data_IF_798603836547
#
_entry.id   IF_798603836547
#
_cell.length_a   1.000
_cell.length_b   1.000
_cell.length_c   1.000
_cell.angle_alpha   90.00
_cell.angle_beta   90.00
_cell.angle_gamma   90.00
#
_symmetry.space_group_name_H-M   'P 1'
#
loop_
_entity.id
_entity.type
_entity.pdbx_description
1 polymer ?
#
# COMPACT_ATOMS: atom_id res chain seq x y z
N UNK A 1 -7.56 -31.30 -35.78
CA UNK A 1 -7.62 -31.49 -34.54
C UNK A 1 -6.83 -30.25 -33.96
N UNK A 2 -7.31 -29.41 -33.42
CA UNK A 2 -6.84 -27.99 -33.08
C UNK A 2 -6.10 -28.30 -31.57
N UNK A 3 -4.62 -28.18 -31.27
CA UNK A 3 -4.02 -28.58 -30.11
C UNK A 3 -4.69 -27.58 -29.42
N UNK A 4 -5.52 -27.84 -27.85
CA UNK A 4 -6.08 -27.58 -26.91
C UNK A 4 -4.91 -26.71 -26.40
N UNK A 5 -4.31 -25.66 -26.58
CA UNK A 5 -3.62 -24.78 -25.69
C UNK A 5 -3.83 -24.96 -24.17
N UNK A 6 -3.16 -25.62 -23.41
CA UNK A 6 -2.94 -25.81 -22.03
C UNK A 6 -2.97 -24.32 -21.28
N UNK A 7 -3.90 -23.97 -21.10
CA UNK A 7 -3.75 -22.31 -20.43
C UNK A 7 -3.47 -22.61 -18.83
N UNK A 8 -2.71 -23.24 -18.68
CA UNK A 8 -2.04 -23.12 -17.54
C UNK A 8 -2.32 -21.64 -16.78
N UNK A 9 -3.42 -21.57 -15.27
CA UNK A 9 -3.49 -20.08 -14.46
C UNK A 9 -2.06 -19.72 -14.53
N UNK A 10 -1.61 -18.64 -14.83
CA UNK A 10 -0.45 -17.52 -14.35
C UNK A 10 -0.56 -16.94 -13.51
N UNK A 11 0.18 -17.21 -12.41
CA UNK A 11 0.26 -16.44 -11.01
C UNK A 11 1.11 -15.11 -11.01
N UNK A 12 0.57 -13.60 -11.13
CA UNK A 12 1.01 -13.00 -11.79
C UNK A 12 2.57 -12.78 -10.62
N UNK A 13 3.76 -12.59 -11.19
CA UNK A 13 4.71 -12.77 -9.82
C UNK A 13 5.79 -13.72 -9.69
N UNK A 14 7.00 -13.20 -8.88
CA UNK A 14 7.56 -14.71 -8.88
C UNK A 14 7.03 -15.32 -7.40
N UNK A 15 7.10 -16.72 -6.73
CA UNK A 15 6.66 -17.35 -5.60
C UNK A 15 7.34 -16.58 -4.17
N UNK A 16 8.44 -16.36 -4.55
CA UNK A 16 8.92 -15.11 -2.99
C UNK A 16 7.89 -14.00 -2.81
N UNK A 17 7.30 -13.56 -3.89
CA UNK A 17 6.42 -12.31 -3.12
C UNK A 17 5.41 -12.31 -2.67
N UNK A 18 4.61 -13.78 -2.91
CA UNK A 18 3.43 -14.56 -2.07
C UNK A 18 3.80 -14.54 -0.82
N UNK A 19 4.83 -15.57 -0.56
CA UNK A 19 5.21 -15.77 0.61
C UNK A 19 5.69 -14.42 1.22
N UNK A 20 5.64 -13.49 1.00
CA UNK A 20 6.21 -12.31 1.66
C UNK A 20 5.01 -11.97 2.26
N UNK A 21 4.14 -11.38 1.03
CA UNK A 21 2.77 -11.11 1.04
C UNK A 21 1.83 -11.49 2.35
N UNK A 22 1.43 -13.55 2.17
CA UNK A 22 1.03 -13.98 3.30
C UNK A 22 1.61 -13.50 4.49
N UNK A 23 3.27 -13.60 4.68
CA UNK A 23 3.97 -13.38 5.87
C UNK A 23 3.28 -11.87 6.86
N UNK A 24 3.29 -10.61 6.02
CA UNK A 24 2.88 -9.56 6.46
C UNK A 24 1.75 -9.75 6.89
N UNK A 25 0.89 -10.45 5.93
CA UNK A 25 -0.68 -10.07 6.29
C UNK A 25 -0.78 -11.01 7.74
N UNK A 26 -0.34 -12.03 8.21
CA UNK A 26 -0.23 -12.81 9.28
C UNK A 26 0.67 -11.64 10.11
N UNK A 27 1.00 -11.28 10.06
CA UNK A 27 1.64 -10.48 11.48
C UNK A 27 0.99 -8.92 11.47
N UNK A 28 0.54 -8.34 10.68
CA UNK A 28 -0.66 -7.61 10.36
C UNK A 28 -1.95 -7.91 10.87
N UNK A 29 -2.24 -9.15 11.17
CA UNK A 29 -3.70 -10.02 11.11
C UNK A 29 -3.40 -10.10 13.09
N UNK A 30 -2.47 -10.60 13.42
CA UNK A 30 -2.20 -10.62 15.13
C UNK A 30 -2.17 -9.55 15.72
N UNK A 31 -1.82 -8.06 15.21
CA UNK A 31 -1.62 -6.79 15.35
C UNK A 31 -3.05 -5.99 15.50
N UNK A 32 -3.89 -6.36 14.64
CA UNK A 32 -5.05 -6.37 14.67
C UNK A 32 -6.10 -6.81 15.68
N UNK A 33 -5.93 -8.55 15.90
CA UNK A 33 -6.87 -9.17 16.94
C UNK A 33 -6.29 -8.13 18.34
N UNK A 34 -4.86 -7.99 18.46
CA UNK A 34 -3.90 -7.64 19.99
C UNK A 34 -4.84 -6.22 19.95
N UNK A 35 -5.32 -5.27 19.41
CA UNK A 35 -5.79 -3.93 19.56
C UNK A 35 -7.27 -4.22 19.62
N UNK A 36 -7.62 -4.98 18.47
CA UNK A 36 -8.83 -5.16 18.74
C UNK A 36 -8.90 -5.22 20.29
N UNK A 37 -8.69 -6.66 20.90
CA UNK A 37 -9.15 -6.63 21.70
C UNK A 37 -8.68 -5.96 23.46
N UNK A 38 -7.26 -5.26 23.23
CA UNK A 38 -6.68 -4.28 24.10
C UNK A 38 -7.97 -3.18 24.19
N UNK A 39 -8.48 -2.42 23.01
CA UNK A 39 -9.43 -1.61 23.11
C UNK A 39 -10.64 -1.67 24.15
N UNK A 40 -10.72 -2.86 24.42
CA UNK A 40 -12.14 -3.30 25.32
C UNK A 40 -11.82 -2.49 26.95
N UNK A 41 -10.64 -2.56 27.24
CA UNK A 41 -10.48 -1.50 28.94
C UNK A 41 -10.48 -0.46 28.74
N UNK A 42 -9.92 0.18 27.49
CA UNK A 42 -9.85 1.58 26.99
C UNK A 42 -10.53 2.34 26.31
N UNK A 43 -11.82 1.52 25.82
CA UNK A 43 -12.67 1.93 25.13
C UNK A 43 -13.06 3.65 25.32
N UNK A 44 -12.83 4.44 25.98
CA UNK A 44 -13.15 5.94 26.69
C UNK A 44 -12.07 6.82 25.84
N UNK A 45 -10.80 6.10 26.22
CA UNK A 45 -9.56 6.97 26.13
C UNK A 45 -9.43 6.29 23.72
N UNK A 46 -9.61 5.15 23.65
CA UNK A 46 -9.84 4.74 22.02
C UNK A 46 -10.72 5.75 21.46
N UNK A 47 -11.93 5.94 22.20
CA UNK A 47 -12.62 6.59 21.61
C UNK A 47 -12.70 8.37 21.33
N UNK A 48 -12.12 8.65 22.58
CA UNK A 48 -11.66 10.11 22.02
C UNK A 48 -10.71 10.58 21.38
N UNK A 49 -9.44 9.66 21.65
CA UNK A 49 -8.78 9.86 20.69
C UNK A 49 -8.65 9.73 19.16
N UNK A 50 -9.37 8.99 18.49
CA UNK A 50 -10.09 8.24 17.29
C UNK A 50 -10.79 9.58 16.83
N UNK A 51 -11.33 10.02 17.60
CA UNK A 51 -12.60 11.31 17.91
C UNK A 51 -11.44 12.68 17.02
N UNK A 52 -10.19 12.54 17.57
CA UNK A 52 -9.94 13.87 17.28
C UNK A 52 -8.69 13.61 16.02
N UNK A 53 -8.83 12.72 15.44
CA UNK A 53 -8.34 12.54 13.92
C UNK A 53 -9.17 12.75 13.02
N UNK A 54 -8.74 13.37 11.89
CA UNK A 54 -9.28 13.94 10.44
C UNK A 54 -9.51 12.59 9.69
N UNK A 55 -10.38 12.27 9.92
CA UNK A 55 -10.91 11.39 8.66
C UNK A 55 -10.61 11.61 7.19
N UNK A 56 -10.83 13.21 6.81
CA UNK A 56 -10.65 13.70 5.91
C UNK A 56 -9.23 13.61 5.30
N UNK A 57 -8.24 13.59 6.01
CA UNK A 57 -6.91 12.91 6.01
C UNK A 57 -6.55 11.71 5.73
N UNK A 58 -7.48 10.92 6.30
CA UNK A 58 -7.36 9.57 6.11
C UNK A 58 -8.10 9.34 4.69
N UNK A 59 -9.18 9.91 4.55
CA UNK A 59 -10.09 9.44 3.69
C UNK A 59 -9.01 10.02 1.88
N UNK A 60 -8.49 11.07 2.11
CA UNK A 60 -7.83 11.48 0.93
C UNK A 60 -6.49 10.56 1.02
N UNK A 61 -6.05 9.72 1.80
CA UNK A 61 -4.78 9.03 1.64
C UNK A 61 -5.27 7.70 1.02
N UNK A 62 -6.36 7.14 1.51
CA UNK A 62 -6.92 6.21 0.42
C UNK A 62 -7.34 6.00 -0.02
N UNK A 63 -7.79 7.35 -1.44
CA UNK A 63 -8.18 7.75 -2.10
C UNK A 63 -6.82 7.74 -3.14
N UNK A 64 -6.19 8.37 -2.73
CA UNK A 64 -4.69 8.45 -3.53
C UNK A 64 -4.16 7.28 -3.80
N UNK A 65 -3.97 5.71 -2.26
CA UNK A 65 -3.63 4.50 -2.17
C UNK A 65 -4.43 4.15 -3.87
N UNK A 66 -5.70 4.05 -3.65
CA UNK A 66 -6.41 2.98 -4.69
C UNK A 66 -6.41 3.46 -5.99
N UNK A 67 -6.29 5.00 -6.07
CA UNK A 67 -5.89 5.44 -7.13
C UNK A 67 -4.18 4.90 -8.04
N UNK A 68 -3.53 4.97 -6.96
CA UNK A 68 -1.92 4.41 -7.42
C UNK A 68 -2.14 2.93 -7.43
N UNK A 69 -2.71 2.16 -7.05
CA UNK A 69 -3.05 0.80 -7.01
C UNK A 69 -3.82 0.87 -8.62
N UNK A 70 -5.09 1.67 -8.74
CA UNK A 70 -5.53 1.68 -10.20
C UNK A 70 -4.77 1.87 -11.37
N UNK A 71 -3.97 2.82 -10.91
CA UNK A 71 -2.63 3.50 -12.12
C UNK A 71 -1.96 2.10 -12.63
N UNK A 72 -1.42 1.51 -11.83
CA UNK A 72 -0.75 0.42 -11.38
C UNK A 72 -0.74 -1.10 -12.25
N UNK A 73 -2.20 -1.51 -12.04
CA UNK A 73 -3.24 -2.49 -12.89
C UNK A 73 -3.57 -2.43 -14.12
N UNK A 74 -3.98 -0.56 -14.52
CA UNK A 74 -3.91 -0.18 -15.89
C UNK A 74 -2.57 0.12 -16.68
N UNK A 75 -1.46 -0.15 -15.81
CA UNK A 75 -0.15 0.25 -16.51
C UNK A 75 0.51 -1.85 -16.97
N UNK A 76 0.14 -2.23 -15.69
CA UNK A 76 0.57 -3.60 -16.57
C UNK A 76 -0.52 -4.00 -17.87
N UNK A 77 -1.85 -4.21 -17.17
CA UNK A 77 -2.87 -4.35 -18.30
C UNK A 77 -2.38 -3.86 -20.04
N UNK A 78 -2.16 -2.77 -19.59
CA UNK A 78 -1.29 -1.81 -20.94
C UNK A 78 0.18 -2.92 -21.79
N UNK A 79 0.85 -2.92 -20.82
CA UNK A 79 1.90 -4.35 -21.02
C UNK A 79 1.82 -5.08 -21.73
N UNK A 80 0.96 -5.80 -21.60
CA UNK A 80 0.26 -7.20 -21.99
C UNK A 80 -0.41 -6.85 -23.19
N UNK A 81 -1.51 -6.01 -23.35
CA UNK A 81 -2.41 -5.66 -24.85
C UNK A 81 -1.81 -4.89 -25.77
N UNK A 82 -0.66 -4.23 -25.28
CA UNK A 82 -0.24 -2.71 -26.40
C UNK A 82 1.26 -3.05 -26.27
N UNK A 83 1.72 -2.80 -27.42
CA UNK A 83 3.07 -2.35 -28.42
C UNK A 83 3.82 -0.79 -27.72
N UNK A 84 2.77 0.12 -27.40
CA UNK A 84 2.83 1.37 -26.84
C UNK A 84 3.55 1.63 -25.58
N UNK A 85 5.00 2.36 -26.20
CA UNK A 85 5.72 2.46 -24.56
C UNK A 85 5.13 3.59 -23.74
N UNK A 86 3.86 4.34 -23.95
CA UNK A 86 3.67 5.39 -23.30
C UNK A 86 2.56 5.05 -21.96
N UNK A 87 2.68 3.66 -21.72
CA UNK A 87 2.24 2.91 -20.73
C UNK A 87 2.83 3.37 -19.69
N UNK A 88 4.08 3.64 -19.91
CA UNK A 88 5.17 4.08 -18.39
C UNK A 88 4.78 5.11 -17.92
N UNK A 89 4.34 5.64 -18.35
CA UNK A 89 3.07 6.76 -17.74
C UNK A 89 2.35 6.36 -16.04
N UNK A 90 1.85 5.41 -16.39
CA UNK A 90 0.72 5.10 -15.75
C UNK A 90 1.45 4.66 -13.92
N UNK A 91 2.70 4.29 -14.14
CA UNK A 91 3.95 3.89 -13.21
C UNK A 91 4.15 5.50 -12.30
N UNK A 92 4.27 5.98 -13.33
CA UNK A 92 4.69 7.66 -12.74
C UNK A 92 3.44 8.28 -12.15
N UNK A 93 2.24 7.87 -12.65
CA UNK A 93 1.12 8.56 -11.65
C UNK A 93 0.83 7.86 -10.46
N UNK A 94 1.49 6.57 -10.33
CA UNK A 94 1.20 5.96 -9.31
C UNK A 94 2.30 6.16 -8.26
N UNK A 95 3.31 6.38 -8.90
CA UNK A 95 4.98 7.53 -7.76
C UNK A 95 4.16 8.24 -7.16
N UNK A 96 3.38 9.57 -8.13
CA UNK A 96 3.01 10.95 -7.50
C UNK A 96 1.58 10.41 -6.58
N UNK A 97 0.82 9.43 -6.38
CA UNK A 97 -0.14 9.31 -5.36
C UNK A 97 0.63 8.96 -4.02
N UNK A 98 1.85 7.55 -4.45
CA UNK A 98 2.37 7.30 -3.22
C UNK A 98 3.21 8.31 -2.21
N UNK A 99 3.88 9.34 -3.33
CA UNK A 99 4.21 10.65 -2.77
C UNK A 99 3.20 11.52 -2.10
N UNK A 100 2.06 11.63 -2.94
CA UNK A 100 1.09 12.46 -1.93
C UNK A 100 1.03 11.89 -0.66
N UNK A 101 0.77 10.26 -0.81
CA UNK A 101 0.22 9.91 0.71
C UNK A 101 1.51 10.33 2.00
N UNK A 102 2.70 10.30 1.15
CA UNK A 102 3.91 9.84 2.01
C UNK A 102 4.23 11.60 2.96
N UNK A 103 3.15 13.06 1.88
CA UNK A 103 3.57 14.10 2.27
C UNK A 103 2.23 14.53 3.24
N UNK A 104 1.18 13.74 2.84
CA UNK A 104 -0.48 13.87 3.61
C UNK A 104 -0.04 13.53 5.32
N UNK A 105 0.63 12.14 4.93
CA UNK A 105 0.78 11.54 6.63
C UNK A 105 1.94 12.55 7.26
N UNK A 106 2.92 12.83 6.46
CA UNK A 106 4.05 14.08 7.11
C UNK A 106 2.80 14.73 7.93
N UNK A 107 2.26 15.60 6.91
CA UNK A 107 1.26 16.80 7.62
C UNK A 107 0.80 16.09 9.24
N UNK A 108 -0.03 15.37 8.75
CA UNK A 108 -0.57 15.03 9.55
C UNK A 108 0.03 14.52 11.25
N UNK A 109 1.14 13.76 10.78
CA UNK A 109 2.09 13.47 12.25
C UNK A 109 2.47 14.75 12.78
N UNK A 110 3.05 15.86 12.01
CA UNK A 110 3.81 16.68 12.17
C UNK A 110 2.31 17.91 12.82
N UNK A 111 1.46 17.42 12.82
CA UNK A 111 0.08 18.18 13.72
C UNK A 111 0.00 18.17 15.00
N UNK A 112 0.05 16.94 14.81
CA UNK A 112 -0.24 15.74 16.37
C UNK A 112 1.24 16.68 16.85
N UNK A 113 2.32 16.04 16.20
CA UNK A 113 3.56 16.30 17.48
C UNK A 113 3.34 18.05 17.86
N UNK A 114 3.07 18.38 17.08
CA UNK A 114 3.19 19.84 17.46
C UNK A 114 1.64 20.07 18.37
N UNK A 115 1.02 19.49 18.45
CA UNK A 115 0.28 19.35 19.60
C UNK A 115 0.98 18.72 20.96
N UNK A 116 1.82 17.86 21.38
CA UNK A 116 2.30 17.62 22.26
C UNK A 116 1.55 16.15 22.28
N UNK A 117 0.89 15.40 21.29
CA UNK A 117 0.94 14.44 21.12
C UNK A 117 1.84 13.53 20.57
N UNK A 118 2.44 12.80 21.05
CA UNK A 118 3.47 11.52 20.96
C UNK A 118 3.20 10.08 20.69
N UNK A 119 3.72 9.04 20.62
CA UNK A 119 3.62 7.68 21.01
C UNK A 119 3.32 7.52 22.28
N UNK A 120 3.75 8.27 23.50
CA UNK A 120 3.56 8.33 24.77
C UNK A 120 2.40 8.70 25.57
N UNK A 121 1.64 9.09 24.67
CA UNK A 121 0.89 10.03 25.00
C UNK A 121 -0.66 8.68 25.47
N UNK A 122 -0.77 7.63 24.99
CA UNK A 122 -1.89 6.87 25.07
C UNK A 122 -1.21 5.80 24.36
N UNK A 123 -1.95 4.29 24.42
CA UNK A 123 -2.10 3.26 24.07
C UNK A 123 -2.20 3.22 22.53
N UNK A 124 -3.52 4.56 21.93
CA UNK A 124 -4.02 4.59 20.82
C UNK A 124 -2.86 5.22 20.31
N UNK A 125 -2.39 6.52 20.73
CA UNK A 125 -1.08 6.81 19.67
C UNK A 125 -0.14 6.14 19.47
N UNK A 126 0.24 5.33 20.51
CA UNK A 126 1.23 4.34 20.17
C UNK A 126 1.05 3.61 18.79
N UNK A 127 -0.20 3.09 18.90
CA UNK A 127 -0.68 2.10 17.81
C UNK A 127 -0.60 2.69 16.43
N UNK A 128 -1.29 4.01 16.69
CA UNK A 128 -1.53 4.93 15.70
C UNK A 128 -0.36 5.20 14.97
N UNK A 129 0.90 5.65 15.89
CA UNK A 129 2.59 6.18 15.12
C UNK A 129 3.28 5.18 14.91
N UNK A 130 2.99 3.88 15.70
CA UNK A 130 3.99 2.72 15.29
C UNK A 130 3.33 1.76 13.99
N UNK A 131 1.99 1.90 13.64
CA UNK A 131 1.18 1.40 12.47
C UNK A 131 1.30 1.86 11.18
N UNK A 132 1.20 3.28 11.66
CA UNK A 132 0.86 4.02 10.23
C UNK A 132 3.02 4.25 9.90
N UNK A 133 3.53 4.50 10.84
CA UNK A 133 4.80 4.33 10.76
C UNK A 133 5.36 3.23 10.08
N UNK A 134 5.13 2.01 10.48
CA UNK A 134 5.61 0.91 9.53
C UNK A 134 5.16 0.90 8.33
N UNK A 135 4.03 0.60 8.15
CA UNK A 135 3.30 1.00 6.77
C UNK A 135 3.58 2.24 5.97
N UNK A 136 4.26 3.23 6.44
CA UNK A 136 5.19 4.00 6.04
C UNK A 136 6.34 3.90 5.24
N UNK A 137 7.17 3.13 6.11
CA UNK A 137 8.42 2.23 5.67
C UNK A 137 8.04 1.75 4.32
N UNK A 138 6.69 0.68 4.29
CA UNK A 138 6.43 -0.38 3.34
C UNK A 138 6.06 0.88 2.01
N UNK A 139 5.75 1.66 2.00
CA UNK A 139 5.36 2.90 0.86
C UNK A 139 5.98 3.37 0.48
N UNK A 140 7.23 3.58 1.28
CA UNK A 140 8.23 4.30 1.22
C UNK A 140 9.35 3.19 -0.34
N UNK A 141 9.30 1.50 0.29
CA UNK A 141 10.07 0.84 -0.47
C UNK A 141 9.29 0.93 -1.88
N UNK A 142 7.57 0.20 -1.76
CA UNK A 142 6.76 0.27 -2.72
C UNK A 142 7.23 1.63 -4.06
N UNK A 143 7.29 2.96 -3.42
CA UNK A 143 7.68 3.71 -4.14
C UNK A 143 8.51 3.06 -4.80
N UNK A 144 10.05 2.97 -4.45
CA UNK A 144 11.50 2.12 -5.00
C UNK A 144 11.43 1.50 -5.65
N UNK A 145 10.30 0.67 -5.92
CA UNK A 145 9.87 -0.73 -6.17
C UNK A 145 9.55 -0.03 -7.87
N UNK A 146 8.07 0.74 -7.39
CA UNK A 146 7.34 1.02 -8.54
C UNK A 146 8.50 2.38 -9.32
N UNK A 147 9.51 2.84 -8.66
CA UNK A 147 10.64 3.66 -9.48
C UNK A 147 11.62 2.53 -10.76
N UNK A 148 11.93 1.04 -10.40
CA UNK A 148 12.41 -0.03 -10.85
C UNK A 148 11.25 -0.12 -11.48
N UNK A 149 10.21 -0.85 -11.44
CA UNK A 149 9.37 -0.77 -12.39
C UNK A 149 9.05 0.07 -13.79
N UNK A 150 9.02 1.16 -12.86
CA UNK A 150 9.10 2.46 -14.33
C UNK A 150 10.02 2.48 -15.23
N UNK A 151 11.06 2.37 -14.55
CA UNK A 151 12.45 2.55 -15.55
C UNK A 151 12.56 1.45 -16.65
N UNK A 152 12.12 -0.28 -16.05
CA UNK A 152 12.44 -1.02 -16.76
C UNK A 152 11.16 -1.17 -17.56
N UNK A 153 9.96 -0.54 -17.53
CA UNK A 153 8.83 -0.20 -18.15
C UNK A 153 9.56 0.58 -19.67
N UNK A 154 10.01 1.41 -19.74
CA UNK A 154 10.32 2.62 -20.81
C UNK A 154 11.69 1.68 -21.46
N UNK A 155 12.09 0.17 -21.16
CA UNK A 155 13.35 0.06 -22.34
C UNK A 155 12.08 -0.08 -23.85
N UNK A 156 13.11 -0.30 -24.57
CA UNK A 156 12.20 -0.41 -25.92
C UNK A 156 11.86 -2.01 -26.53
N UNK A 157 12.30 -2.86 -25.91
CA UNK A 157 11.45 -4.37 -25.99
C UNK A 157 11.49 -4.38 -24.80
N UNK A 158 10.46 -5.44 -23.95
CA UNK A 158 10.41 -5.90 -22.75
C UNK A 158 10.62 -7.80 -22.65
N UNK A 159 11.59 -8.61 -22.32
CA UNK A 159 11.72 -9.90 -22.10
C UNK A 159 10.79 -10.43 -20.77
N UNK A 160 10.46 -11.50 -20.41
CA UNK A 160 10.18 -12.16 -19.69
C UNK A 160 10.00 -12.09 -18.60
N UNK A 161 11.11 -11.87 -18.29
CA UNK A 161 12.19 -11.28 -17.27
C UNK A 161 11.49 -9.75 -16.43
N UNK A 162 11.26 -8.63 -17.50
CA UNK A 162 10.80 -7.46 -17.21
C UNK A 162 9.04 -7.42 -17.18
N UNK A 163 8.32 -7.81 -18.15
CA UNK A 163 7.21 -7.93 -17.58
C UNK A 163 6.86 -8.68 -16.22
N UNK A 164 8.05 -10.08 -15.59
CA UNK A 164 7.45 -10.69 -14.28
C UNK A 164 7.93 -9.34 -13.38
N UNK A 165 9.05 -8.77 -13.09
CA UNK A 165 9.16 -7.38 -12.43
C UNK A 165 8.56 -6.21 -12.70
N UNK A 166 7.49 -6.22 -13.23
CA UNK A 166 6.21 -5.52 -13.75
C UNK A 166 4.97 -6.11 -13.04
N UNK A 167 4.96 -7.29 -13.16
CA UNK A 167 4.37 -7.78 -12.08
C UNK A 167 4.30 -8.41 -10.48
N UNK A 168 5.79 -8.85 -10.56
CA UNK A 168 6.13 -8.37 -8.96
C UNK A 168 6.12 -7.54 -8.38
N UNK A 169 6.41 -6.12 -8.72
CA UNK A 169 6.57 -4.95 -8.49
C UNK A 169 4.90 -4.31 -8.15
N UNK A 170 4.18 -4.72 -9.34
CA UNK A 170 2.87 -4.26 -9.04
C UNK A 170 1.92 -5.29 -7.64
N UNK A 171 2.14 -6.10 -7.74
CA UNK A 171 1.28 -7.38 -6.08
C UNK A 171 2.09 -7.05 -5.02
N UNK A 172 3.74 -6.57 -5.05
CA UNK A 172 3.92 -5.54 -4.17
C UNK A 172 3.23 -4.09 -3.68
N UNK A 173 2.88 -3.17 -4.78
CA UNK A 173 2.23 -2.08 -4.56
C UNK A 173 0.70 -2.26 -4.07
N UNK A 174 0.06 -2.98 -4.68
CA UNK A 174 -1.48 -3.61 -4.21
C UNK A 174 -1.35 -4.38 -2.66
N UNK A 175 -0.26 -4.93 -2.21
CA UNK A 175 -0.12 -5.48 -1.06
C UNK A 175 0.16 -4.01 0.16
N UNK A 176 0.70 -3.56 0.00
CA UNK A 176 0.83 -1.96 0.55
C UNK A 176 -0.54 -1.16 0.80
N UNK A 177 -1.26 -1.06 -0.79
CA UNK A 177 -2.73 -0.25 -0.64
C UNK A 177 -3.66 -1.24 0.13
N UNK A 178 -3.59 -2.42 0.14
CA UNK A 178 -4.58 -3.30 0.91
C UNK A 178 -4.11 -2.88 2.21
N UNK A 179 -2.73 -3.04 2.78
CA UNK A 179 -2.38 -3.60 4.19
C UNK A 179 -3.02 -1.64 4.77
N UNK A 180 -3.14 -0.71 4.22
CA UNK A 180 -3.70 0.97 4.38
C UNK A 180 -5.52 0.57 4.14
N UNK A 181 -6.06 -0.35 4.15
CA UNK A 181 -7.19 -0.41 4.20
C UNK A 181 -7.69 -0.86 5.10
N UNK A 182 -6.88 -2.02 5.78
CA UNK A 182 -6.80 -2.18 7.40
C UNK A 182 -6.37 -1.40 8.17
N UNK A 183 -5.70 -0.62 8.23
CA UNK A 183 -5.20 0.18 9.36
C UNK A 183 -5.95 1.69 8.91
N UNK A 184 -6.89 1.79 7.75
CA UNK A 184 -7.41 2.71 8.03
C UNK A 184 -8.92 2.89 8.45
N UNK A 185 -9.71 1.48 8.66
CA UNK A 185 -10.53 0.97 9.48
C UNK A 185 -10.27 0.80 10.80
N UNK A 186 -9.19 -0.10 10.99
CA UNK A 186 -8.98 0.01 12.28
C UNK A 186 -8.61 1.10 12.97
N UNK A 187 -8.09 2.29 12.33
CA UNK A 187 -7.77 3.86 13.32
C UNK A 187 -8.40 4.74 13.21
N UNK A 188 -9.23 4.52 11.80
CA UNK A 188 -10.56 5.77 11.95
C UNK A 188 -11.50 5.33 11.72
N UNK A 189 -12.25 4.37 11.72
CA UNK A 189 -13.90 3.66 11.81
C UNK A 189 -14.25 2.92 12.84
N UNK A 190 -12.77 1.59 13.22
CA UNK A 190 -13.16 1.07 14.49
C UNK A 190 -12.70 1.32 15.65
#
# INVERSE_FOLDING_TARGET
>A
MAARQDVRPHVPGEIGIWAFVAGDLIVFSVFFVLVALGNRDEAEVFTRSRASLDLGIGVANTVLLLSGSWFVARGVARCREAHDPRFSRYFSLAILCGLGFVANKGFEWGTKIAAGITPQTNDFYMYFFVFTGIHLVHVLIGIGVLLLVRHTSRRPVLDRRDVRTLETGATFWHLVDFLWIFLFALLYLL
#
